data_IF_641231620753
#
_entry.id   IF_641231620753
#
_cell.length_a   1.000
_cell.length_b   1.000
_cell.length_c   1.000
_cell.angle_alpha   90.00
_cell.angle_beta   90.00
_cell.angle_gamma   90.00
#
_symmetry.space_group_name_H-M   'P 1'
#
loop_
_entity.id
_entity.type
_entity.pdbx_description
1 polymer ?
#
# COMPACT_ATOMS: atom_id res chain seq x y z
N UNK A 1 9.55 -20.31 -3.92
CA UNK A 1 9.26 -19.18 -3.89
C UNK A 1 8.11 -18.45 -3.40
N UNK A 2 7.85 -17.74 -2.68
CA UNK A 2 6.90 -17.11 -2.49
C UNK A 2 7.19 -15.60 -3.15
N UNK A 3 6.49 -15.45 -4.27
CA UNK A 3 7.04 -14.35 -4.83
C UNK A 3 6.96 -13.37 -4.19
N UNK A 4 7.45 -11.99 -4.36
CA UNK A 4 7.58 -10.63 -3.82
C UNK A 4 6.31 -9.84 -4.23
N UNK A 5 5.50 -9.38 -3.03
CA UNK A 5 4.08 -8.71 -2.71
C UNK A 5 4.26 -7.43 -3.27
N UNK A 6 3.41 -7.42 -4.36
CA UNK A 6 3.57 -5.99 -4.60
C UNK A 6 2.21 -5.37 -4.49
N UNK A 7 2.12 -3.94 -4.37
CA UNK A 7 0.78 -2.86 -3.88
C UNK A 7 0.69 -2.23 -5.30
N UNK A 8 0.09 -1.88 -6.46
CA UNK A 8 -0.27 -0.75 -7.04
C UNK A 8 -1.69 0.02 -6.69
N UNK A 9 -1.27 1.04 -6.39
CA UNK A 9 -2.41 1.58 -5.71
C UNK A 9 -2.64 3.32 -6.86
N UNK A 10 -3.91 3.11 -7.18
CA UNK A 10 -3.96 4.47 -7.98
C UNK A 10 -5.14 5.53 -7.72
N UNK A 11 -5.33 6.40 -7.87
CA UNK A 11 -5.83 7.72 -7.65
C UNK A 11 -6.89 7.91 -8.33
N UNK A 12 -7.78 7.46 -8.30
CA UNK A 12 -9.26 7.02 -8.87
C UNK A 12 -10.29 7.98 -7.74
N UNK A 13 -11.57 8.63 -8.70
CA UNK A 13 -12.63 9.14 -7.71
C UNK A 13 -13.25 7.96 -7.51
N UNK A 14 -13.71 7.66 -6.51
CA UNK A 14 -14.77 6.94 -6.25
C UNK A 14 -15.43 7.76 -4.82
N UNK A 15 -17.12 6.93 -4.89
CA UNK A 15 -18.13 7.16 -3.99
C UNK A 15 -17.51 6.34 -3.19
N UNK A 16 -17.31 7.12 -1.32
CA UNK A 16 -17.12 6.47 -0.10
C UNK A 16 -17.97 6.63 0.61
N UNK A 17 -18.18 5.43 1.70
CA UNK A 17 -19.61 5.49 2.31
C UNK A 17 -19.01 5.38 3.59
N UNK A 18 -19.60 4.86 4.78
CA UNK A 18 -18.65 4.73 6.23
C UNK A 18 -17.63 4.27 6.64
N UNK A 19 -16.70 4.90 6.97
CA UNK A 19 -15.34 4.19 7.45
C UNK A 19 -15.67 3.06 8.08
N UNK A 20 -14.55 1.96 7.87
CA UNK A 20 -14.83 0.70 8.94
C UNK A 20 -13.27 0.92 9.76
N UNK A 21 -14.20 -0.13 11.26
CA UNK A 21 -13.29 -0.11 11.99
C UNK A 21 -12.04 -1.53 11.81
N UNK A 22 -10.74 -0.91 12.28
CA UNK A 22 -10.39 -2.85 12.41
C UNK A 22 -10.92 -4.03 12.29
N UNK A 23 -11.60 -4.01 13.36
CA UNK A 23 -12.62 -5.53 14.05
C UNK A 23 -13.17 -5.49 12.87
N UNK A 24 -13.73 -4.71 11.85
CA UNK A 24 -14.65 -4.58 10.74
C UNK A 24 -14.75 -5.35 9.34
N UNK A 25 -12.45 -5.20 9.18
CA UNK A 25 -12.09 -5.35 8.15
C UNK A 25 -11.63 -6.95 7.67
N UNK A 26 -12.01 -7.63 6.92
CA UNK A 26 -11.87 -9.04 6.53
C UNK A 26 -10.35 -8.87 6.51
N UNK A 27 -9.37 -10.44 6.33
CA UNK A 27 -8.79 -10.83 6.56
C UNK A 27 -7.74 -10.06 5.19
N UNK A 28 -6.69 -9.97 4.95
CA UNK A 28 -6.03 -9.10 3.61
C UNK A 28 -4.78 -9.31 3.54
N UNK A 29 -4.22 -9.05 2.57
CA UNK A 29 -2.69 -9.03 2.45
C UNK A 29 -2.17 -8.18 2.41
N UNK A 30 -3.10 -6.93 2.53
CA UNK A 30 -2.96 -5.68 2.35
C UNK A 30 -2.34 -5.10 4.13
N UNK A 31 -1.98 -3.95 4.09
CA UNK A 31 -2.35 -3.51 6.13
C UNK A 31 -3.44 -3.02 5.55
N UNK A 32 -3.72 -2.36 7.02
CA UNK A 32 -4.83 -1.33 7.22
C UNK A 32 -4.79 -0.08 7.01
N UNK A 33 -3.45 0.38 6.55
CA UNK A 33 -2.60 1.78 6.90
C UNK A 33 -0.87 1.78 6.46
N UNK A 34 -0.65 2.63 5.58
CA UNK A 34 0.67 2.46 5.07
C UNK A 34 1.02 4.48 5.75
N UNK A 35 2.09 4.31 6.61
CA UNK A 35 2.67 5.62 6.85
C UNK A 35 4.18 5.83 6.36
N UNK A 36 4.12 6.86 5.09
CA UNK A 36 5.40 7.70 4.98
C UNK A 36 6.80 7.47 5.70
N UNK A 37 7.98 6.78 6.02
CA UNK A 37 8.69 6.29 6.89
C UNK A 37 9.86 7.64 5.88
N UNK A 38 10.90 7.92 6.89
CA UNK A 38 12.03 8.53 6.45
C UNK A 38 12.56 7.11 5.21
N UNK A 39 13.36 8.00 4.63
CA UNK A 39 13.82 7.04 3.00
C UNK A 39 12.27 6.91 2.26
N UNK A 40 12.03 6.79 0.63
CA UNK A 40 11.03 6.90 -0.21
C UNK A 40 10.38 5.41 -0.20
N UNK A 41 10.18 5.23 1.21
CA UNK A 41 9.24 4.05 2.23
C UNK A 41 8.32 4.06 2.49
N UNK A 42 7.21 3.06 2.92
CA UNK A 42 6.02 2.91 3.90
C UNK A 42 6.43 2.00 4.97
N UNK A 43 6.38 2.60 6.18
CA UNK A 43 5.69 1.23 7.11
C UNK A 43 4.47 0.96 7.34
N UNK A 44 4.03 0.05 7.35
CA UNK A 44 2.56 -0.90 7.59
C UNK A 44 2.30 -0.92 8.62
N UNK A 45 0.63 -0.97 9.04
CA UNK A 45 0.27 -1.62 10.31
C UNK A 45 1.03 -2.22 11.11
N UNK A 46 1.51 -3.39 10.51
CA UNK A 46 2.14 -4.68 10.83
C UNK A 46 3.81 -4.64 10.63
N UNK A 47 3.99 -3.41 11.02
CA UNK A 47 5.75 -3.36 10.92
C UNK A 47 6.15 -3.71 10.11
N UNK A 48 5.71 -3.58 8.98
CA UNK A 48 6.27 -4.43 7.68
C UNK A 48 7.18 -3.07 6.76
N UNK A 49 8.14 -3.08 6.14
CA UNK A 49 8.69 -2.10 4.94
C UNK A 49 7.93 -2.31 3.59
N UNK A 50 7.87 -1.36 2.56
CA UNK A 50 7.02 -1.36 1.76
C UNK A 50 8.36 -0.28 0.65
N UNK A 51 8.90 -0.73 0.06
CA UNK A 51 9.57 0.23 -0.78
C UNK A 51 8.77 0.64 -1.87
N UNK A 52 8.79 2.44 -2.45
CA UNK A 52 8.25 3.01 -3.84
C UNK A 52 9.19 2.53 -4.77
N UNK A 53 8.58 1.41 -5.42
CA UNK A 53 9.38 1.38 -6.98
C UNK A 53 9.28 2.24 -7.86
N UNK A 54 8.03 3.16 -7.79
CA UNK A 54 7.55 4.14 -8.20
C UNK A 54 6.70 4.85 -8.39
N UNK A 55 6.40 6.44 -8.24
CA UNK A 55 5.02 6.93 -8.33
C UNK A 55 5.28 8.00 -9.47
N UNK A 56 4.02 7.64 -10.34
CA UNK A 56 4.21 8.64 -11.81
C UNK A 56 2.85 8.92 -12.48
N UNK A 57 2.54 9.35 -13.02
CA UNK A 57 1.42 9.47 -14.26
C UNK A 57 1.38 8.45 -14.95
N UNK A 58 0.34 7.56 -15.00
CA UNK A 58 0.00 6.68 -16.26
C UNK A 58 -1.45 6.93 -16.92
N UNK A 59 -1.81 7.30 -18.30
CA UNK A 59 -2.70 7.55 -18.78
C UNK A 59 -3.22 8.66 -18.38
N UNK A 60 -2.93 9.44 -17.50
CA UNK A 60 -3.76 10.52 -16.60
C UNK A 60 -4.14 10.30 -15.79
N UNK A 61 -3.80 9.02 -14.88
CA UNK A 61 -3.82 8.77 -13.64
C UNK A 61 -2.62 8.51 -12.59
N UNK A 62 -2.68 9.30 -11.90
CA UNK A 62 -1.68 9.39 -10.74
C UNK A 62 -1.44 7.53 -10.00
N UNK A 63 -0.05 6.99 -9.97
CA UNK A 63 0.01 5.80 -9.81
C UNK A 63 1.56 5.45 -8.65
N UNK A 64 0.94 4.84 -7.84
CA UNK A 64 2.30 4.77 -7.02
C UNK A 64 2.06 3.05 -6.62
N UNK A 65 3.15 2.14 -7.17
CA UNK A 65 3.82 0.69 -7.01
C UNK A 65 4.67 0.51 -5.83
N UNK A 66 4.06 -0.01 -4.65
CA UNK A 66 4.61 -0.43 -3.18
C UNK A 66 5.41 -1.92 -3.68
N UNK A 67 6.49 -2.31 -3.18
CA UNK A 67 6.96 -3.54 -3.52
C UNK A 67 7.28 -3.81 -1.72
N UNK A 68 6.70 -5.10 -1.31
CA UNK A 68 6.79 -5.35 0.18
C UNK A 68 8.70 -6.02 0.60
N UNK A 69 9.13 -5.34 1.05
CA UNK A 69 10.82 -5.58 1.34
C UNK A 69 10.41 -7.33 2.89
N UNK A 70 11.54 -8.13 2.41
CA UNK A 70 11.70 -9.17 3.28
C UNK A 70 11.91 -8.53 4.57
N UNK A 71 11.43 -8.90 5.73
CA UNK A 71 11.69 -8.82 7.14
C UNK A 71 12.98 -9.62 7.02
N UNK A 72 14.19 -8.79 7.73
CA UNK A 72 15.13 -9.57 8.41
C UNK A 72 14.49 -10.92 9.30
#
# INVERSE_FOLDING_TARGET
>A
EEGMLRARIQRVQVPLGEALRPSQLPPSRLPHMWQLSQGEQYRDSNSRVWEIEHHLMLGGVEELLLKLVPGD
#
